data_IF_801876785274
#
_entry.id   IF_801876785274
#
_cell.length_a   1.000
_cell.length_b   1.000
_cell.length_c   1.000
_cell.angle_alpha   90.00
_cell.angle_beta   90.00
_cell.angle_gamma   90.00
#
_symmetry.space_group_name_H-M   'P 1'
#
loop_
_entity.id
_entity.type
_entity.pdbx_description
1 polymer ?
#
# COMPACT_ATOMS: atom_id res chain seq x y z
N UNK A 1 26.40 -44.92 22.23
CA UNK A 1 27.69 -45.70 21.93
C UNK A 1 28.73 -44.55 22.15
N UNK A 2 29.81 -45.42 22.65
CA UNK A 2 30.98 -45.16 23.02
C UNK A 2 32.10 -45.45 22.30
N UNK A 3 32.05 -43.91 21.71
CA UNK A 3 33.36 -43.85 20.74
C UNK A 3 34.29 -44.19 21.19
N UNK A 4 35.45 -45.11 21.15
CA UNK A 4 36.25 -45.00 21.23
C UNK A 4 37.32 -44.29 20.21
N UNK A 5 38.19 -43.10 20.79
CA UNK A 5 39.19 -42.45 20.55
C UNK A 5 40.17 -43.25 19.66
N UNK A 6 39.69 -43.37 18.67
CA UNK A 6 41.01 -43.75 17.57
C UNK A 6 42.25 -42.60 17.23
N UNK A 7 43.23 -43.03 18.17
CA UNK A 7 44.53 -42.43 17.78
C UNK A 7 45.60 -43.09 17.78
N UNK A 8 45.80 -43.34 16.51
CA UNK A 8 47.10 -44.24 16.42
C UNK A 8 48.77 -43.67 17.21
N UNK A 9 49.12 -44.60 17.99
CA UNK A 9 50.06 -44.34 18.81
C UNK A 9 51.09 -44.50 17.87
N UNK A 10 51.50 -43.73 17.26
CA UNK A 10 53.46 -43.76 16.98
C UNK A 10 54.17 -42.25 16.58
N UNK A 11 54.31 -42.08 18.08
CA UNK A 11 54.97 -40.76 18.61
C UNK A 11 54.42 -40.11 19.73
N UNK A 12 55.32 -40.27 20.85
CA UNK A 12 55.82 -39.32 21.83
C UNK A 12 54.95 -39.48 23.19
N UNK A 13 55.45 -40.87 23.90
CA UNK A 13 55.36 -41.11 25.08
C UNK A 13 55.14 -40.34 26.33
N UNK A 14 55.49 -39.34 25.93
CA UNK A 14 56.06 -38.73 27.40
C UNK A 14 54.73 -37.88 27.82
N UNK A 15 53.16 -37.49 27.18
CA UNK A 15 52.42 -36.74 28.12
C UNK A 15 51.71 -37.72 29.50
N UNK A 16 52.00 -36.77 30.14
CA UNK A 16 50.92 -37.23 31.49
C UNK A 16 49.77 -38.02 31.12
N UNK A 17 48.64 -38.44 31.58
CA UNK A 17 47.47 -39.18 31.67
C UNK A 17 46.69 -38.04 31.71
N UNK A 18 46.61 -36.93 32.24
CA UNK A 18 45.75 -35.59 32.36
C UNK A 18 45.79 -35.05 31.05
N UNK A 19 46.70 -34.80 30.46
CA UNK A 19 46.77 -34.09 29.38
C UNK A 19 46.02 -35.37 27.79
N UNK A 20 45.57 -36.44 28.50
CA UNK A 20 45.66 -37.18 27.31
C UNK A 20 43.65 -37.13 26.91
N UNK A 21 43.32 -36.75 28.08
CA UNK A 21 41.59 -36.61 28.19
C UNK A 21 41.34 -34.83 28.06
N UNK A 22 40.50 -34.87 27.22
CA UNK A 22 39.92 -33.32 27.07
C UNK A 22 39.16 -32.67 28.38
N UNK A 23 39.60 -31.79 28.71
CA UNK A 23 39.02 -31.26 29.75
C UNK A 23 37.66 -30.22 29.55
N UNK A 24 37.35 -30.17 28.13
CA UNK A 24 36.27 -28.86 27.20
C UNK A 24 35.02 -29.95 27.00
N UNK A 25 33.58 -29.91 28.22
CA UNK A 25 32.99 -30.49 28.14
C UNK A 25 31.78 -29.16 26.95
N UNK A 26 31.27 -30.03 26.01
CA UNK A 26 30.58 -28.91 25.42
C UNK A 26 29.13 -29.53 25.62
N UNK A 27 27.62 -28.40 25.50
CA UNK A 27 26.47 -29.06 25.92
C UNK A 27 26.33 -29.74 24.32
N UNK A 28 25.51 -30.84 24.22
CA UNK A 28 24.67 -31.51 22.93
C UNK A 28 24.05 -30.64 22.16
N UNK A 29 24.43 -30.85 20.98
CA UNK A 29 24.57 -30.26 19.83
C UNK A 29 24.85 -28.33 19.48
N UNK A 30 25.79 -28.04 20.41
CA UNK A 30 26.65 -27.39 20.66
C UNK A 30 27.33 -26.96 19.08
N UNK A 31 28.16 -27.87 18.29
CA UNK A 31 28.65 -27.95 17.35
C UNK A 31 27.64 -27.75 16.29
N UNK A 32 26.47 -28.23 16.21
CA UNK A 32 25.24 -28.17 15.32
C UNK A 32 24.89 -26.75 14.59
N UNK A 33 24.75 -26.07 15.43
CA UNK A 33 24.26 -24.74 15.34
C UNK A 33 25.31 -23.56 15.76
N UNK A 34 26.39 -23.99 15.99
CA UNK A 34 27.55 -23.14 16.02
C UNK A 34 28.05 -22.37 14.99
N UNK A 35 28.19 -22.74 13.39
CA UNK A 35 28.25 -22.07 12.13
C UNK A 35 26.88 -21.15 12.15
N UNK A 36 25.78 -21.50 12.13
CA UNK A 36 24.69 -20.48 11.88
C UNK A 36 24.81 -19.43 13.12
N UNK A 37 25.05 -19.58 14.50
CA UNK A 37 25.65 -18.53 15.50
C UNK A 37 26.78 -17.82 15.11
N UNK A 38 27.89 -18.12 14.59
CA UNK A 38 29.17 -17.21 13.97
C UNK A 38 28.37 -16.41 12.96
N UNK A 39 27.88 -16.74 12.12
CA UNK A 39 27.52 -16.50 10.51
C UNK A 39 26.07 -15.21 11.22
N UNK A 40 25.62 -15.67 11.93
CA UNK A 40 24.55 -14.29 12.45
C UNK A 40 24.93 -13.82 13.18
N UNK A 41 25.64 -13.88 13.86
CA UNK A 41 26.82 -12.81 15.13
C UNK A 41 27.72 -11.41 13.67
N UNK A 42 28.24 -12.56 12.97
CA UNK A 42 29.08 -11.98 11.94
C UNK A 42 28.41 -10.79 10.96
N UNK A 43 26.92 -11.13 10.80
CA UNK A 43 25.68 -10.48 9.83
C UNK A 43 25.31 -9.06 10.70
N UNK A 44 24.97 -9.89 12.00
CA UNK A 44 24.10 -8.59 12.68
C UNK A 44 25.95 -7.75 13.00
N UNK A 45 26.89 -8.01 13.09
CA UNK A 45 27.95 -6.84 13.56
C UNK A 45 28.18 -6.12 12.60
N UNK A 46 28.11 -6.59 10.90
CA UNK A 46 28.29 -6.11 9.95
C UNK A 46 26.92 -4.88 9.50
N UNK A 47 25.89 -5.15 10.13
CA UNK A 47 25.13 -4.43 9.93
C UNK A 47 24.92 -3.65 11.03
N UNK A 48 25.15 -3.85 12.01
CA UNK A 48 25.26 -2.42 13.01
C UNK A 48 26.35 -1.59 12.54
N UNK A 49 27.63 -2.09 11.65
CA UNK A 49 29.09 -0.83 11.54
C UNK A 49 27.90 -0.34 10.24
N UNK A 50 27.28 -0.31 9.61
CA UNK A 50 26.76 0.28 8.60
C UNK A 50 25.24 0.77 8.55
N UNK A 51 24.64 0.74 9.81
CA UNK A 51 23.42 1.09 10.33
C UNK A 51 23.89 2.21 11.04
N UNK A 52 23.36 3.03 11.45
CA UNK A 52 24.17 4.40 12.76
C UNK A 52 22.99 3.92 13.84
N UNK A 53 21.52 3.60 13.56
CA UNK A 53 20.83 3.82 14.34
C UNK A 53 20.00 2.90 13.98
N UNK A 54 19.54 2.57 15.10
CA UNK A 54 18.53 1.10 15.08
C UNK A 54 17.33 0.82 14.43
N UNK A 55 16.81 1.97 13.54
CA UNK A 55 15.73 2.06 12.79
C UNK A 55 14.27 2.25 13.37
N UNK A 56 14.27 2.22 14.94
CA UNK A 56 13.21 1.59 15.97
C UNK A 56 13.44 2.50 17.07
N UNK A 57 12.12 3.54 17.16
CA UNK A 57 12.46 4.29 17.49
C UNK A 57 10.88 3.84 18.98
N UNK A 58 11.49 3.94 19.92
CA UNK A 58 10.42 3.68 20.81
C UNK A 58 9.17 4.69 21.57
N UNK A 59 7.59 4.64 21.03
CA UNK A 59 6.94 5.36 22.24
C UNK A 59 7.13 6.64 23.12
N UNK A 60 7.21 7.81 22.77
CA UNK A 60 6.92 8.18 24.27
C UNK A 60 5.66 8.06 25.21
N UNK A 61 6.69 7.48 26.00
CA UNK A 61 5.48 7.15 27.10
C UNK A 61 5.41 5.28 27.36
N UNK A 62 6.15 4.96 26.59
CA UNK A 62 6.00 3.49 25.97
C UNK A 62 6.86 2.84 27.57
N UNK A 63 7.79 3.00 28.21
CA UNK A 63 8.45 2.44 29.32
C UNK A 63 7.41 2.57 31.00
N UNK A 64 6.71 3.98 30.98
CA UNK A 64 6.14 4.81 31.85
C UNK A 64 4.72 3.91 31.67
N UNK A 65 4.19 4.35 31.20
CA UNK A 65 2.68 2.99 30.79
C UNK A 65 3.03 1.39 31.11
N UNK A 66 4.27 1.36 30.64
CA UNK A 66 4.40 -0.74 30.80
C UNK A 66 3.84 -1.15 31.86
N UNK A 67 4.88 -0.74 33.24
CA UNK A 67 4.38 -1.27 34.06
C UNK A 67 2.91 -1.19 35.01
N UNK A 68 2.20 -0.04 34.47
CA UNK A 68 1.24 0.36 35.08
C UNK A 68 0.26 -0.73 34.24
N UNK A 69 0.54 -1.66 33.03
CA UNK A 69 -0.25 -2.12 31.80
C UNK A 69 0.02 -3.55 32.11
N UNK A 70 1.16 -3.90 32.70
CA UNK A 70 1.40 -5.29 32.98
C UNK A 70 0.21 -5.53 34.48
N UNK A 71 1.56 -4.46 35.43
CA UNK A 71 -0.05 -4.69 36.87
C UNK A 71 -1.54 -4.54 36.28
N UNK A 72 -1.90 -3.70 35.54
CA UNK A 72 -3.21 -4.15 35.36
C UNK A 72 -3.82 -5.17 34.80
N UNK A 73 -3.00 -5.93 33.94
CA UNK A 73 -3.46 -7.30 33.52
C UNK A 73 -3.16 -7.96 34.24
N UNK A 74 -2.08 -8.61 34.87
CA UNK A 74 -2.20 -9.28 36.43
C UNK A 74 -3.68 -9.14 36.79
N UNK A 75 -4.01 -8.16 37.49
CA UNK A 75 -4.78 -7.31 38.43
C UNK A 75 -6.12 -7.96 37.40
N UNK A 76 -6.76 -7.77 36.28
CA UNK A 76 -7.76 -8.13 35.68
C UNK A 76 -7.89 -9.50 35.54
N UNK A 77 -6.51 -10.78 35.14
CA UNK A 77 -6.56 -11.95 35.43
C UNK A 77 -6.83 -12.22 36.96
N UNK A 78 -6.23 -12.27 37.67
CA UNK A 78 -6.69 -12.08 38.92
C UNK A 78 -8.14 -12.33 39.30
N UNK A 79 -8.89 -11.03 39.23
CA UNK A 79 -10.70 -10.99 39.16
C UNK A 79 -11.25 -11.79 38.30
N UNK A 80 -10.75 -12.52 37.09
CA UNK A 80 -11.26 -13.13 35.95
C UNK A 80 -11.12 -14.88 36.55
N UNK A 81 -10.21 -15.02 37.47
CA UNK A 81 -10.08 -16.30 38.36
C UNK A 81 -11.44 -16.31 39.13
N UNK A 82 -11.60 -15.05 39.95
CA UNK A 82 -12.46 -14.95 40.91
C UNK A 82 -13.95 -14.34 40.64
N UNK A 83 -14.50 -14.55 39.57
CA UNK A 83 -15.22 -13.52 38.85
C UNK A 83 -15.94 -14.94 38.11
N UNK A 84 -16.88 -15.61 38.34
CA UNK A 84 -17.40 -16.75 37.08
C UNK A 84 -18.27 -16.10 36.16
N UNK A 85 -18.50 -15.13 36.34
CA UNK A 85 -19.35 -14.55 35.15
C UNK A 85 -19.54 -12.97 34.84
N UNK A 86 -19.44 -12.72 33.48
CA UNK A 86 -19.18 -11.02 33.15
C UNK A 86 -20.07 -10.20 33.98
N UNK A 87 -21.20 -10.89 34.36
CA UNK A 87 -22.20 -9.54 35.31
C UNK A 87 -23.09 -9.35 33.82
N UNK A 88 -22.87 -9.34 32.93
CA UNK A 88 -23.80 -8.85 31.55
C UNK A 88 -25.13 -9.77 31.91
N UNK A 89 -26.40 -9.37 32.56
CA UNK A 89 -27.60 -9.93 32.69
C UNK A 89 -28.52 -8.30 32.07
N UNK A 90 -29.02 -8.85 30.86
CA UNK A 90 -30.39 -8.23 30.61
C UNK A 90 -31.46 -8.96 31.73
N UNK A 91 -32.29 -6.96 32.48
CA UNK A 91 -33.31 -7.51 32.99
C UNK A 91 -34.35 -8.57 32.75
N UNK A 92 -35.36 -9.31 33.97
CA UNK A 92 -36.09 -10.15 33.48
C UNK A 92 -37.25 -9.59 32.72
N UNK A 93 -37.41 -9.60 31.89
CA UNK A 93 -39.14 -8.91 30.69
C UNK A 93 -38.17 -8.16 30.02
N UNK A 94 -37.16 -7.65 29.72
CA UNK A 94 -36.49 -6.83 29.17
C UNK A 94 -37.13 -6.69 27.61
N UNK A 95 -37.24 -7.97 27.01
CA UNK A 95 -37.73 -8.06 25.45
C UNK A 95 -39.26 -7.63 25.44
N UNK A 96 -40.03 -7.88 26.21
CA UNK A 96 -41.15 -7.46 26.97
C UNK A 96 -41.60 -6.19 26.61
N UNK A 97 -41.24 -5.42 27.19
CA UNK A 97 -41.44 -3.56 27.08
C UNK A 97 -40.46 -3.25 26.02
N UNK A 98 -39.66 -3.82 25.46
CA UNK A 98 -38.61 -3.19 23.99
C UNK A 98 -39.61 -2.72 23.18
N UNK A 99 -40.11 -3.34 22.60
CA UNK A 99 -41.37 -2.94 21.46
C UNK A 99 -41.75 -1.77 21.34
N UNK A 100 -42.79 -1.84 22.89
CA UNK A 100 -43.50 -0.76 23.15
C UNK A 100 -42.64 0.58 23.22
N UNK A 101 -41.28 0.84 23.98
CA UNK A 101 -40.33 1.55 24.51
C UNK A 101 -39.97 2.05 22.92
N UNK A 102 -39.73 1.44 22.18
CA UNK A 102 -39.41 1.66 20.63
C UNK A 102 -40.07 2.85 20.07
N UNK A 103 -41.62 2.12 19.90
CA UNK A 103 -42.54 2.80 19.60
C UNK A 103 -43.35 4.08 20.17
N UNK A 104 -43.50 4.09 21.81
CA UNK A 104 -43.27 5.68 22.23
C UNK A 104 -41.91 6.26 21.80
N UNK A 105 -40.93 6.08 21.65
CA UNK A 105 -39.48 6.66 21.29
C UNK A 105 -39.72 7.23 19.74
N UNK A 106 -40.24 6.56 18.96
CA UNK A 106 -40.45 7.04 17.58
C UNK A 106 -41.25 7.86 16.89
N UNK A 107 -41.07 9.48 16.99
CA UNK A 107 -42.21 10.09 16.55
C UNK A 107 -42.00 9.82 14.90
N UNK A 108 -43.66 10.05 15.21
CA UNK A 108 -44.31 9.57 13.48
C UNK A 108 -44.04 10.90 12.82
N UNK A 109 -42.93 10.12 11.90
CA UNK A 109 -42.52 10.97 11.06
C UNK A 109 -43.75 11.50 10.07
N UNK A 110 -44.51 12.12 9.94
CA UNK A 110 -45.51 12.09 8.62
C UNK A 110 -44.79 13.31 7.39
N UNK A 111 -44.27 12.53 6.68
CA UNK A 111 -43.24 13.46 5.50
C UNK A 111 -44.21 13.53 4.46
N UNK A 112 -44.91 14.96 4.21
CA UNK A 112 -45.83 14.72 3.32
C UNK A 112 -45.22 14.71 1.79
N UNK A 113 -45.60 13.25 0.91
CA UNK A 113 -44.98 13.52 -0.27
C UNK A 113 -44.88 14.64 -1.43
N UNK A 114 -44.15 14.98 -1.51
CA UNK A 114 -43.92 16.21 -2.34
C UNK A 114 -43.63 15.92 -3.60
N UNK A 115 -44.60 15.60 -4.83
CA UNK A 115 -43.90 15.65 -6.13
C UNK A 115 -43.30 17.06 -6.91
N UNK A 116 -41.90 16.22 -7.15
CA UNK A 116 -40.83 17.81 -7.40
C UNK A 116 -41.85 18.07 -9.13
N UNK A 117 -41.56 19.48 -9.39
CA UNK A 117 -42.21 19.99 -10.97
C UNK A 117 -41.12 19.76 -11.81
N UNK A 118 -41.62 19.35 -12.59
CA UNK A 118 -40.70 19.03 -14.22
C UNK A 118 -40.55 20.14 -14.81
N UNK A 119 -39.61 20.81 -14.64
CA UNK A 119 -39.06 21.95 -15.54
C UNK A 119 -39.10 21.93 -17.15
N UNK A 120 -40.05 22.93 -17.60
CA UNK A 120 -40.58 22.97 -18.61
C UNK A 120 -40.12 24.24 -19.59
N UNK A 121 -38.92 24.96 -18.97
CA UNK A 121 -38.23 26.07 -20.05
C UNK A 121 -37.18 25.74 -20.70
N UNK A 122 -37.12 24.53 -20.45
CA UNK A 122 -35.57 24.33 -21.76
C UNK A 122 -35.46 24.45 -23.12
N UNK A 123 -37.08 24.38 -23.83
CA UNK A 123 -37.73 24.76 -25.08
C UNK A 123 -37.17 25.89 -25.62
N UNK A 124 -36.44 26.79 -24.99
CA UNK A 124 -36.52 28.46 -25.42
C UNK A 124 -34.70 28.38 -25.83
N UNK A 125 -34.57 27.82 -25.50
CA UNK A 125 -32.62 27.90 -25.77
C UNK A 125 -32.25 27.56 -27.20
N UNK A 126 -32.90 27.29 -27.88
CA UNK A 126 -32.39 26.80 -29.31
C UNK A 126 -33.04 28.36 -30.01
N UNK A 127 -34.40 29.15 -29.97
CA UNK A 127 -34.18 30.28 -30.48
C UNK A 127 -33.26 31.17 -30.37
N UNK A 128 -32.77 31.28 -28.78
CA UNK A 128 -31.88 32.13 -28.79
C UNK A 128 -30.68 31.98 -29.28
N UNK A 129 -29.95 30.96 -29.30
CA UNK A 129 -28.76 30.37 -30.26
C UNK A 129 -28.70 31.14 -31.64
N UNK A 130 -30.29 30.44 -32.21
CA UNK A 130 -30.39 31.24 -33.43
C UNK A 130 -30.14 32.74 -33.91
N UNK A 131 -30.66 33.51 -32.91
CA UNK A 131 -30.61 34.83 -33.05
C UNK A 131 -29.34 35.51 -32.78
N UNK A 132 -28.28 35.00 -31.85
CA UNK A 132 -27.38 34.65 -31.64
C UNK A 132 -26.21 35.06 -32.80
N UNK A 133 -26.92 33.35 -33.54
CA UNK A 133 -25.34 33.52 -34.64
C UNK A 133 -26.68 34.34 -35.96
N UNK A 134 -27.22 34.56 -36.05
CA UNK A 134 -27.87 35.89 -37.10
C UNK A 134 -26.99 36.88 -36.72
N UNK A 135 -27.02 37.44 -35.93
CA UNK A 135 -26.42 38.69 -35.18
C UNK A 135 -24.72 38.53 -35.41
N UNK A 136 -23.84 37.61 -34.90
CA UNK A 136 -22.83 37.12 -35.46
C UNK A 136 -22.13 37.63 -36.54
N UNK A 137 -23.42 36.69 -37.72
CA UNK A 137 -22.90 36.65 -39.21
C UNK A 137 -23.45 37.99 -39.79
N UNK A 138 -24.07 38.90 -39.68
CA UNK A 138 -24.44 39.87 -39.87
C UNK A 138 -23.42 41.02 -39.20
N UNK A 139 -22.72 40.60 -38.39
CA UNK A 139 -21.71 41.83 -37.87
C UNK A 139 -20.01 41.22 -38.90
N UNK A 140 -19.93 40.25 -38.85
CA UNK A 140 -19.27 39.43 -39.67
C UNK A 140 -19.25 39.97 -40.69
N UNK A 141 -20.11 39.93 -41.94
CA UNK A 141 -20.42 40.63 -43.11
C UNK A 141 -20.07 41.91 -43.09
N UNK A 142 -20.89 42.61 -42.06
CA UNK A 142 -20.14 44.55 -42.12
C UNK A 142 -18.82 44.70 -42.21
N UNK A 143 -17.60 43.61 -41.10
CA UNK A 143 -16.27 43.89 -40.91
C UNK A 143 -15.67 43.41 -42.18
N UNK A 144 -15.93 43.34 -43.05
CA UNK A 144 -15.01 42.54 -44.05
C UNK A 144 -14.24 43.57 -44.64
N UNK A 145 -13.59 44.38 -44.26
CA UNK A 145 -11.64 44.78 -44.29
C UNK A 145 -11.00 43.99 -44.19
N UNK A 146 -9.94 43.52 -44.73
CA UNK A 146 -8.94 42.67 -44.54
C UNK A 146 -8.59 41.35 -43.25
N UNK A 147 -8.70 39.92 -44.01
CA UNK A 147 -8.20 38.79 -43.46
C UNK A 147 -6.88 38.25 -44.32
N UNK A 148 -5.49 38.53 -43.88
CA UNK A 148 -4.48 37.85 -44.06
C UNK A 148 -4.82 36.32 -44.20
N UNK A 149 -4.84 35.68 -45.04
CA UNK A 149 -4.94 34.13 -45.08
C UNK A 149 -3.65 33.64 -44.71
N UNK A 150 -3.30 32.62 -43.11
CA UNK A 150 -2.10 31.94 -43.04
C UNK A 150 -2.61 30.93 -42.58
N UNK A 151 -2.65 30.01 -43.32
CA UNK A 151 -2.99 28.60 -42.59
C UNK A 151 -1.74 28.25 -42.46
N UNK A 152 -1.32 27.74 -41.23
CA UNK A 152 -0.18 27.22 -40.89
C UNK A 152 -0.74 26.37 -39.47
N UNK A 153 -0.77 25.20 -39.42
CA UNK A 153 -0.27 24.09 -38.67
C UNK A 153 -1.43 24.15 -36.97
N UNK A 154 -2.28 23.37 -37.30
CA UNK A 154 -3.11 22.85 -36.09
C UNK A 154 -1.76 21.68 -35.96
N UNK A 155 -0.77 22.16 -35.52
CA UNK A 155 0.27 21.33 -34.41
C UNK A 155 -0.19 21.53 -32.99
N UNK A 156 -1.22 20.89 -32.24
CA UNK A 156 -0.81 21.53 -31.07
C UNK A 156 -0.01 21.31 -30.58
N UNK A 157 0.62 22.01 -29.87
CA UNK A 157 2.11 22.18 -28.51
C UNK A 157 2.42 21.39 -28.11
N UNK A 158 2.27 19.58 -28.13
CA UNK A 158 2.55 18.84 -27.54
C UNK A 158 3.61 19.08 -26.69
N UNK A 159 4.28 20.20 -26.71
CA UNK A 159 5.69 20.26 -25.63
C UNK A 159 5.16 20.75 -24.84
N UNK A 160 4.37 21.82 -24.40
CA UNK A 160 3.69 22.64 -23.11
C UNK A 160 3.47 21.58 -22.08
N UNK A 161 3.25 20.31 -22.16
CA UNK A 161 2.28 19.58 -20.85
C UNK A 161 3.70 19.15 -19.76
N UNK A 162 2.92 19.80 -18.51
CA UNK A 162 4.22 19.82 -17.80
C UNK A 162 4.21 18.48 -16.75
N UNK A 163 5.76 18.13 -16.21
CA UNK A 163 5.82 16.94 -15.69
C UNK A 163 4.96 16.67 -15.00
N UNK A 164 4.30 17.58 -14.01
CA UNK A 164 3.73 18.25 -12.69
C UNK A 164 2.09 17.60 -13.08
N UNK A 165 1.85 17.58 -14.83
CA UNK A 165 0.17 17.49 -14.94
C UNK A 165 0.43 15.92 -15.66
N UNK A 166 1.10 15.56 -16.13
CA UNK A 166 1.49 14.14 -16.72
C UNK A 166 1.12 13.17 -15.18
N UNK A 167 1.84 13.53 -13.75
CA UNK A 167 1.83 12.80 -12.81
C UNK A 167 0.63 13.00 -12.02
N UNK A 168 -0.09 14.09 -12.20
CA UNK A 168 -1.64 14.35 -11.71
C UNK A 168 -2.52 13.44 -12.57
N UNK A 169 -2.44 13.68 -13.56
CA UNK A 169 -2.93 12.43 -14.99
C UNK A 169 -2.76 10.73 -14.48
N UNK A 170 -1.36 10.83 -14.00
CA UNK A 170 -1.74 9.35 -14.12
C UNK A 170 -2.17 8.57 -12.24
N UNK A 171 -2.05 9.66 -11.71
CA UNK A 171 -2.28 9.47 -9.84
C UNK A 171 -3.85 9.38 -10.23
N UNK A 172 -4.78 9.62 -10.91
CA UNK A 172 -5.96 9.90 -11.27
C UNK A 172 -6.08 9.12 -11.87
N UNK A 173 -5.91 8.44 -13.27
CA UNK A 173 -6.08 7.27 -13.69
C UNK A 173 -5.95 5.56 -13.66
N UNK A 174 -4.54 5.37 -12.86
CA UNK A 174 -4.01 4.79 -12.43
C UNK A 174 -4.46 4.85 -10.57
N UNK A 175 -5.53 3.80 -9.91
CA UNK A 175 -5.80 3.54 -8.38
C UNK A 175 -5.00 3.36 -8.01
N UNK A 176 -3.30 3.75 -7.12
CA UNK A 176 -1.99 3.26 -6.65
C UNK A 176 -1.75 2.07 -6.24
N UNK A 177 -2.18 1.16 -6.88
CA UNK A 177 -1.96 -0.12 -6.58
C UNK A 177 -1.34 -0.81 -7.68
N UNK A 178 -1.09 -0.42 -9.27
CA UNK A 178 -0.38 -1.02 -10.32
C UNK A 178 0.65 -0.17 -10.39
N UNK A 179 0.89 1.31 -9.68
CA UNK A 179 2.26 1.28 -10.11
C UNK A 179 3.50 0.73 -8.69
N UNK A 180 2.74 0.33 -7.49
CA UNK A 180 3.94 -0.47 -7.29
C UNK A 180 4.42 -1.72 -7.59
N UNK A 181 3.70 -2.18 -8.33
CA UNK A 181 3.52 -3.75 -9.30
C UNK A 181 4.42 -3.47 -10.15
N UNK A 182 4.53 -2.49 -10.45
CA UNK A 182 5.36 -1.47 -11.98
C UNK A 182 6.82 -1.51 -11.41
N UNK A 183 6.77 -0.68 -10.45
CA UNK A 183 8.12 -0.62 -9.91
C UNK A 183 8.80 -1.66 -9.20
N UNK A 184 8.01 -2.63 -8.87
CA UNK A 184 8.72 -3.88 -8.44
C UNK A 184 9.50 -4.73 -9.69
N UNK A 185 9.11 -4.33 -10.75
CA UNK A 185 9.21 -5.26 -12.43
C UNK A 185 10.19 -4.77 -12.66
N UNK A 186 10.59 -3.34 -12.64
CA UNK A 186 11.63 -2.27 -12.76
C UNK A 186 12.57 -2.53 -11.89
N UNK A 187 12.43 -2.78 -10.84
CA UNK A 187 13.59 -2.85 -9.77
C UNK A 187 14.19 -4.29 -10.06
N UNK A 188 13.59 -5.42 -10.74
CA UNK A 188 14.72 -6.59 -10.96
C UNK A 188 14.77 -6.76 -12.61
N UNK A 189 14.83 -5.77 -13.19
CA UNK A 189 15.45 -5.80 -14.61
C UNK A 189 16.27 -5.41 -14.59
N UNK A 190 17.59 -5.91 -14.53
CA UNK A 190 18.90 -5.48 -15.06
C UNK A 190 18.99 -4.17 -16.01
N UNK A 191 19.55 -3.03 -15.85
CA UNK A 191 19.11 -1.93 -16.76
C UNK A 191 20.28 -2.29 -17.54
N UNK A 192 20.24 -3.03 -18.89
CA UNK A 192 20.79 -3.23 -19.66
C UNK A 192 20.93 -1.38 -20.66
N UNK A 193 22.10 -0.98 -20.68
CA UNK A 193 22.41 0.52 -20.88
C UNK A 193 22.36 0.19 -22.94
N UNK A 194 21.16 -0.40 -23.22
CA UNK A 194 20.68 -0.01 -24.31
C UNK A 194 19.48 0.96 -24.85
N UNK A 195 19.80 2.31 -25.99
CA UNK A 195 18.95 2.48 -26.52
C UNK A 195 17.93 1.68 -26.81
N UNK A 196 16.05 1.67 -26.46
CA UNK A 196 14.96 1.19 -26.80
C UNK A 196 14.45 1.54 -28.66
N UNK A 197 15.97 1.21 -29.56
CA UNK A 197 15.69 1.44 -31.30
C UNK A 197 14.26 0.37 -31.25
N UNK A 198 12.69 1.62 -31.87
CA UNK A 198 11.65 0.87 -31.90
C UNK A 198 12.02 0.31 -33.61
N UNK A 199 12.22 -1.12 -33.63
CA UNK A 199 12.16 -1.33 -35.20
C UNK A 199 11.22 -1.23 -36.52
N UNK A 200 11.63 -0.50 -37.45
CA UNK A 200 11.03 -0.09 -37.93
C UNK A 200 9.86 -1.11 -38.71
N UNK A 201 9.93 -2.63 -38.33
CA UNK A 201 8.88 -3.29 -39.21
C UNK A 201 7.64 -4.08 -38.33
N UNK A 202 7.62 -2.87 -37.77
CA UNK A 202 6.00 -2.94 -36.37
C UNK A 202 5.32 -2.55 -37.64
N UNK A 203 4.91 -3.73 -38.30
CA UNK A 203 3.87 -3.63 -39.37
C UNK A 203 2.34 -2.92 -38.83
N UNK A 204 2.21 -1.66 -39.58
CA UNK A 204 0.64 -1.98 -39.71
C UNK A 204 -0.58 -2.47 -39.25
N UNK A 205 -0.12 -3.88 -39.93
CA UNK A 205 -1.31 -4.82 -39.35
C UNK A 205 -1.57 -5.67 -37.85
N UNK A 206 -0.28 -5.24 -37.29
CA UNK A 206 -0.12 -5.74 -35.86
C UNK A 206 -0.64 -4.52 -34.74
N UNK A 207 -0.75 -3.05 -35.37
CA UNK A 207 -1.36 -2.09 -34.97
C UNK A 207 -2.86 -2.27 -34.94
N UNK A 208 -3.40 -2.42 -36.41
CA UNK A 208 -4.63 -2.58 -36.88
C UNK A 208 -5.69 -3.79 -35.79
N UNK A 209 -4.93 -5.01 -35.82
CA UNK A 209 -5.65 -5.94 -35.18
C UNK A 209 -5.32 -5.80 -33.75
N UNK A 210 -4.60 -4.69 -32.96
CA UNK A 210 -4.47 -4.85 -31.27
C UNK A 210 -5.58 -3.15 -31.35
N UNK A 211 -6.06 -2.57 -32.37
CA UNK A 211 -6.84 -1.79 -32.41
C UNK A 211 -8.74 -2.32 -32.49
N UNK A 212 -8.17 -3.07 -33.19
CA UNK A 212 -9.81 -4.13 -33.37
C UNK A 212 -10.22 -5.24 -32.32
N UNK A 213 -9.08 -5.38 -31.42
CA UNK A 213 -9.12 -6.07 -30.03
C UNK A 213 -9.80 -5.09 -29.18
N UNK A 214 -9.13 -3.96 -28.95
CA UNK A 214 -9.83 -3.41 -28.70
C UNK A 214 -11.33 -2.53 -28.32
N UNK A 215 -11.88 -2.28 -29.34
CA UNK A 215 -13.13 -1.86 -29.80
C UNK A 215 -14.49 -2.76 -29.62
#
# INVERSE_FOLDING_TARGET
MKEENTYNEQGGSNLPDYLRVNSFNVPEGYFDTLEDQIRGRLAEQHLKSLVAEPGFDVPQGYFEESESAILGRIAEQKLKDKVTTDGYQIPTGYFDTLAARIMDKTPEKHTPIRKLPTRSWLGYAAAAVAIFIALGAYWYLNSADSIPTDVHDTQASLHHISKDELVHYLVQVTEGVELIELATDLNNAEVTDTPFEIDEQLKDKEIEEYLNYML
#
